data_IF_538946154364
#
_entry.id   IF_538946154364
#
_cell.length_a   1.000
_cell.length_b   1.000
_cell.length_c   1.000
_cell.angle_alpha   90.00
_cell.angle_beta   90.00
_cell.angle_gamma   90.00
#
_symmetry.space_group_name_H-M   'P 1'
#
loop_
_entity.id
_entity.type
_entity.pdbx_description
1 polymer ?
#
# COMPACT_ATOMS: atom_id res chain seq x y z
N UNK A 1 -14.36 -13.42 6.14
CA UNK A 1 -13.75 -13.20 5.70
C UNK A 1 -13.14 -12.06 4.60
N UNK A 2 -12.14 -11.33 4.73
CA UNK A 2 -11.52 -10.45 3.51
C UNK A 2 -10.33 -10.79 2.99
N UNK A 3 -10.42 -10.73 1.44
CA UNK A 3 -9.16 -10.46 1.03
C UNK A 3 -8.12 -9.43 0.93
N UNK A 4 -6.97 -9.53 1.66
CA UNK A 4 -6.20 -8.09 2.19
C UNK A 4 -4.60 -8.49 1.21
N UNK A 5 -4.50 -7.35 0.55
CA UNK A 5 -3.32 -6.92 -0.12
C UNK A 5 -2.75 -6.29 0.68
N UNK A 6 -1.65 -6.52 0.92
CA UNK A 6 -0.47 -5.58 1.85
C UNK A 6 0.63 -5.44 0.88
N UNK A 7 0.80 -4.33 0.25
CA UNK A 7 1.84 -3.67 -0.98
C UNK A 7 2.90 -3.23 0.55
N UNK A 8 4.29 -3.49 0.65
CA UNK A 8 5.55 -2.97 0.53
C UNK A 8 6.57 -2.28 0.12
N UNK A 9 6.91 -1.36 0.26
CA UNK A 9 7.56 0.11 -0.39
C UNK A 9 8.93 -0.12 0.54
N UNK A 10 9.63 -1.22 1.40
CA UNK A 10 10.92 -0.23 1.54
C UNK A 10 11.84 -1.61 1.20
N UNK A 11 12.98 -0.54 0.53
CA UNK A 11 14.22 -1.41 -0.24
C UNK A 11 14.83 -1.91 0.96
N UNK A 12 14.54 -1.81 2.19
CA UNK A 12 15.71 -2.31 3.14
C UNK A 12 15.35 -3.57 3.50
N UNK A 13 16.30 -4.72 3.34
CA UNK A 13 15.88 -5.91 3.84
C UNK A 13 15.87 -5.63 5.66
N UNK A 14 14.44 -5.79 6.60
CA UNK A 14 13.72 -6.13 7.47
C UNK A 14 13.96 -4.14 7.98
N UNK A 15 13.13 -3.35 6.80
CA UNK A 15 13.02 -2.32 7.12
C UNK A 15 12.07 -2.28 7.95
N UNK A 16 11.48 -1.34 8.76
CA UNK A 16 10.71 -0.31 9.49
C UNK A 16 9.02 -0.86 9.11
N UNK A 17 8.90 -0.43 7.96
CA UNK A 17 7.47 -0.28 7.34
C UNK A 17 7.15 -1.85 6.99
N UNK A 18 8.67 -2.62 6.65
CA UNK A 18 7.94 -3.81 6.13
C UNK A 18 8.10 -4.82 7.79
N UNK A 19 8.17 -4.63 8.44
CA UNK A 19 7.85 -5.12 10.40
C UNK A 19 6.74 -4.30 10.48
N UNK A 20 5.61 -3.76 10.46
CA UNK A 20 4.50 -2.68 10.26
C UNK A 20 3.66 -4.13 9.80
N UNK A 21 4.16 -3.79 8.60
CA UNK A 21 3.12 -4.72 7.19
C UNK A 21 2.92 -6.27 8.02
N UNK A 22 3.84 -6.68 8.77
CA UNK A 22 4.00 -8.32 9.14
C UNK A 22 3.03 -8.38 9.96
N UNK A 23 3.27 -7.22 11.58
CA UNK A 23 2.40 -6.96 12.42
C UNK A 23 1.02 -6.74 12.22
N UNK A 24 0.82 -6.08 11.20
CA UNK A 24 -0.72 -5.52 10.78
C UNK A 24 -1.72 -7.27 10.28
N UNK A 25 -0.46 -7.79 9.46
CA UNK A 25 -1.11 -9.00 8.48
C UNK A 25 -0.86 -10.15 9.75
N UNK A 26 -0.26 -10.50 10.98
CA UNK A 26 -0.65 -11.25 11.74
C UNK A 26 -1.96 -10.88 12.28
N UNK A 27 -2.50 -10.00 12.88
CA UNK A 27 -3.82 -9.73 13.60
C UNK A 27 -4.95 -9.92 12.21
N UNK A 28 -4.65 -9.13 10.84
CA UNK A 28 -5.42 -9.94 10.71
C UNK A 28 -5.72 -11.15 10.04
N UNK A 29 -4.61 -12.24 10.05
CA UNK A 29 -4.86 -13.39 9.87
C UNK A 29 -5.57 -14.13 11.11
N UNK A 30 -5.22 -13.44 12.76
CA UNK A 30 -6.03 -14.19 13.64
C UNK A 30 -7.29 -13.75 13.38
N UNK A 31 -8.17 -13.09 12.53
CA UNK A 31 -9.36 -13.06 12.60
C UNK A 31 -9.96 -13.64 11.29
N UNK A 32 -9.02 -14.92 10.51
CA UNK A 32 -9.53 -15.42 9.95
C UNK A 32 -9.44 -14.51 8.25
N UNK A 33 -9.17 -13.78 8.35
CA UNK A 33 -8.46 -12.64 7.13
C UNK A 33 -7.91 -13.49 5.97
N UNK A 34 -7.86 -13.75 4.93
CA UNK A 34 -6.55 -14.06 3.95
C UNK A 34 -5.90 -12.93 3.58
N UNK A 35 -4.29 -13.08 3.78
CA UNK A 35 -3.33 -11.97 3.52
C UNK A 35 -2.36 -12.25 2.68
N UNK A 36 -2.30 -11.36 1.75
CA UNK A 36 -1.30 -11.43 0.55
C UNK A 36 -0.40 -10.64 0.99
N UNK A 37 1.14 -10.67 0.44
CA UNK A 37 2.22 -9.59 0.70
C UNK A 37 2.70 -9.25 -0.49
N UNK A 38 2.78 -7.92 -1.37
CA UNK A 38 3.23 -7.97 -2.72
C UNK A 38 4.41 -6.84 -2.21
N UNK A 39 5.90 -6.72 -2.52
CA UNK A 39 7.23 -6.42 -2.84
C UNK A 39 7.14 -5.16 -3.74
N UNK A 40 6.58 -4.23 -3.84
CA UNK A 40 6.96 -3.50 -5.26
C UNK A 40 8.22 -2.97 -5.67
N UNK A 41 9.21 -3.55 -4.15
CA UNK A 41 10.71 -3.71 -4.53
C UNK A 41 11.59 -4.87 -5.56
N UNK A 42 10.79 -5.68 -5.37
CA UNK A 42 11.34 -7.21 -5.81
C UNK A 42 10.73 -7.97 -7.19
N UNK A 43 9.51 -7.24 -7.18
CA UNK A 43 8.42 -7.10 -8.60
C UNK A 43 8.68 -6.31 -9.41
N UNK A 44 9.75 -5.39 -9.56
CA UNK A 44 10.17 -4.00 -10.33
C UNK A 44 9.26 -3.48 -11.02
N UNK A 45 8.37 -2.63 -10.52
CA UNK A 45 7.50 -1.89 -11.44
C UNK A 45 8.03 -0.65 -11.99
N UNK A 46 7.98 -0.59 -13.36
CA UNK A 46 8.74 0.76 -13.73
C UNK A 46 7.26 2.01 -13.92
N UNK A 47 7.93 3.25 -13.86
CA UNK A 47 6.85 3.89 -13.84
C UNK A 47 6.03 3.98 -15.26
N UNK A 48 4.42 4.63 -15.14
CA UNK A 48 3.72 4.35 -16.15
C UNK A 48 3.73 5.56 -17.44
N UNK A 49 3.95 5.66 -18.16
CA UNK A 49 4.35 6.30 -19.34
C UNK A 49 3.18 7.19 -20.05
N UNK A 50 2.03 6.70 -19.24
CA UNK A 50 0.72 7.78 -19.99
C UNK A 50 0.68 7.26 -21.36
N UNK A 51 0.49 5.98 -21.69
CA UNK A 51 0.39 5.26 -23.41
C UNK A 51 -0.88 5.14 -23.57
N UNK A 52 -1.93 5.03 -22.40
CA UNK A 52 -2.83 4.94 -23.11
C UNK A 52 -3.68 3.53 -23.16
N UNK A 53 -2.60 2.41 -23.57
CA UNK A 53 -2.79 1.34 -23.97
C UNK A 53 -3.70 0.35 -23.38
N UNK A 54 -3.84 1.02 -21.77
CA UNK A 54 -4.44 -0.49 -20.77
C UNK A 54 -5.90 0.17 -20.95
N UNK A 55 -6.21 1.05 -21.32
CA UNK A 55 -7.47 1.59 -22.18
C UNK A 55 -8.00 0.75 -22.93
N UNK A 56 -7.28 0.90 -24.68
CA UNK A 56 -7.55 0.64 -25.59
C UNK A 56 -7.12 -0.95 -25.48
N UNK A 57 -6.25 -1.80 -24.87
CA UNK A 57 -6.42 -2.96 -24.80
C UNK A 57 -7.13 -4.00 -24.12
N UNK A 58 -7.61 -3.23 -23.22
CA UNK A 58 -8.50 -3.79 -22.10
C UNK A 58 -7.20 -4.51 -20.78
N UNK A 59 -5.87 -4.20 -20.57
CA UNK A 59 -5.31 -5.03 -19.87
C UNK A 59 -4.98 -3.75 -18.87
N UNK A 60 -4.74 -4.47 -17.46
CA UNK A 60 -3.89 -3.54 -16.60
C UNK A 60 -2.54 -2.80 -16.86
N UNK A 61 -1.83 -3.30 -17.59
CA UNK A 61 -0.95 -2.80 -18.44
C UNK A 61 0.04 -3.53 -19.27
N UNK A 62 0.27 -2.77 -20.82
CA UNK A 62 0.99 -3.77 -21.53
C UNK A 62 2.15 -3.77 -21.50
N UNK A 63 2.70 -3.42 -20.46
CA UNK A 63 4.00 -3.38 -20.20
C UNK A 63 4.28 -4.04 -19.36
N UNK A 64 5.12 -5.35 -19.95
CA UNK A 64 4.86 -6.48 -18.63
C UNK A 64 6.09 -6.51 -17.71
N UNK A 65 5.54 -6.06 -16.17
CA UNK A 65 6.66 -5.69 -15.18
C UNK A 65 5.44 -6.32 -14.34
N UNK A 66 5.76 -5.88 -12.93
CA UNK A 66 5.56 -6.44 -11.84
C UNK A 66 4.39 -5.55 -11.06
N UNK A 67 3.56 -5.32 -12.36
CA UNK A 67 2.38 -4.28 -11.91
C UNK A 67 1.41 -5.46 -12.95
N UNK A 68 2.04 -6.26 -13.55
CA UNK A 68 1.13 -7.21 -14.00
C UNK A 68 0.60 -8.84 -12.67
N UNK A 69 1.32 -8.86 -12.04
CA UNK A 69 1.59 -9.72 -11.30
C UNK A 69 0.33 -8.95 -9.91
N UNK A 70 0.86 -7.80 -9.82
CA UNK A 70 -0.21 -7.23 -8.59
C UNK A 70 -1.53 -7.05 -8.84
N UNK A 71 -1.96 -6.53 -10.59
CA UNK A 71 -2.85 -6.27 -10.70
C UNK A 71 -4.13 -7.52 -10.29
N UNK A 72 -4.02 -8.56 -10.56
CA UNK A 72 -4.84 -9.63 -10.20
C UNK A 72 -5.43 -9.56 -8.46
N UNK A 73 -4.04 -9.38 -8.17
CA UNK A 73 -4.36 -9.21 -6.37
C UNK A 73 -5.02 -7.84 -5.66
N UNK A 74 -4.60 -7.09 -6.60
CA UNK A 74 -5.65 -5.56 -6.67
C UNK A 74 -6.83 -5.98 -6.84
N UNK A 75 -7.24 -6.55 -8.13
CA UNK A 75 -8.79 -7.05 -8.77
C UNK A 75 -9.87 -7.54 -7.62
N UNK A 76 -8.94 -8.61 -6.91
CA UNK A 76 -9.35 -9.64 -6.03
C UNK A 76 -9.50 -8.64 -4.76
N UNK A 77 -8.75 -7.81 -3.79
CA UNK A 77 -8.90 -7.32 -2.86
C UNK A 77 -9.68 -6.70 -2.21
N UNK A 78 -10.16 -6.82 -1.08
CA UNK A 78 -11.43 -6.18 -0.44
C UNK A 78 -10.55 -5.04 0.19
N UNK A 79 -9.27 -4.97 0.68
CA UNK A 79 -8.62 -4.36 1.71
C UNK A 79 -7.57 -4.04 1.50
N UNK A 80 -6.48 -2.96 1.10
CA UNK A 80 -5.44 -2.78 0.47
C UNK A 80 -4.58 -1.64 1.73
N UNK A 81 -3.80 -2.17 1.69
CA UNK A 81 -2.48 -1.73 2.78
C UNK A 81 -1.12 -1.52 1.96
N UNK A 82 -1.08 -0.09 2.32
CA UNK A 82 0.26 0.28 1.98
C UNK A 82 1.53 0.56 3.11
N UNK A 83 2.00 -0.12 2.94
CA UNK A 83 3.28 -0.39 3.70
C UNK A 83 4.57 0.44 3.70
N UNK A 84 4.97 1.52 3.94
CA UNK A 84 6.04 2.36 3.61
C UNK A 84 6.84 3.06 3.98
N UNK A 85 8.03 2.90 3.88
CA UNK A 85 8.78 4.39 4.87
C UNK A 85 8.63 5.46 3.67
N UNK A 86 8.73 6.86 4.34
CA UNK A 86 8.28 8.05 4.24
C UNK A 86 9.56 8.63 3.56
N UNK A 87 9.39 8.50 2.31
CA UNK A 87 11.06 9.24 1.49
C UNK A 87 10.30 10.74 0.72
N UNK A 88 11.03 11.52 1.28
CA UNK A 88 10.37 13.45 0.68
C UNK A 88 9.17 14.11 0.84
N UNK A 89 7.99 13.20 2.07
CA UNK A 89 7.36 13.43 2.77
C UNK A 89 6.04 12.41 1.76
N UNK A 90 6.47 11.64 0.50
CA UNK A 90 5.77 10.34 0.11
C UNK A 90 6.43 8.90 -0.11
N UNK A 91 5.63 8.19 -0.77
CA UNK A 91 6.13 6.86 -1.09
C UNK A 91 7.35 6.74 -2.18
N UNK A 92 8.51 6.20 -1.55
CA UNK A 92 9.55 5.72 -2.65
C UNK A 92 8.90 5.26 -3.97
N UNK A 93 10.13 5.15 -5.02
CA UNK A 93 10.06 5.64 -6.17
C UNK A 93 9.24 4.18 -6.81
N UNK A 94 10.15 3.12 -6.01
CA UNK A 94 9.25 1.84 -6.26
C UNK A 94 8.08 1.60 -6.23
N UNK A 95 7.31 1.88 -4.82
CA UNK A 95 6.13 1.90 -4.65
C UNK A 95 5.12 2.81 -5.34
N UNK A 96 5.89 4.08 -5.68
CA UNK A 96 5.18 5.49 -6.92
C UNK A 96 4.51 4.93 -7.83
N UNK A 97 5.73 3.93 -8.32
CA UNK A 97 5.75 3.59 -9.76
C UNK A 97 4.45 2.75 -10.07
N UNK A 98 4.53 1.28 -8.74
CA UNK A 98 3.31 0.51 -8.87
C UNK A 98 1.79 1.85 -8.44
N UNK A 99 1.66 2.49 -7.86
CA UNK A 99 0.70 3.76 -7.43
C UNK A 99 0.08 4.62 -8.82
N UNK A 100 1.30 4.65 -9.99
CA UNK A 100 1.12 5.14 -10.91
C UNK A 100 0.34 4.73 -11.75
N UNK A 101 0.07 3.24 -12.10
CA UNK A 101 -0.35 2.39 -12.59
C UNK A 101 -1.34 2.12 -12.34
N UNK A 102 -2.14 2.56 -11.42
CA UNK A 102 -3.19 2.62 -10.98
C UNK A 102 -4.63 3.42 -11.75
N UNK A 103 -3.93 4.27 -12.54
CA UNK A 103 -4.40 4.85 -13.57
C UNK A 103 -5.26 4.32 -15.10
N UNK A 104 -4.81 2.71 -15.21
CA UNK A 104 -5.50 2.00 -15.83
C UNK A 104 -7.35 1.80 -14.90
N UNK A 105 -7.20 2.12 -13.97
CA UNK A 105 -8.60 1.65 -13.27
C UNK A 105 -9.08 3.65 -12.98
N UNK A 106 -8.75 4.02 -13.27
CA UNK A 106 -8.99 5.42 -13.11
C UNK A 106 -10.46 5.96 -13.57
N UNK A 107 -10.94 5.68 -14.53
CA UNK A 107 -12.37 6.34 -15.40
C UNK A 107 -12.86 5.24 -15.78
N UNK A 108 -12.92 3.65 -15.08
CA UNK A 108 -13.84 2.78 -16.12
C UNK A 108 -13.52 2.30 -17.16
N UNK A 109 -12.24 2.50 -17.32
CA UNK A 109 -11.56 1.65 -18.86
C UNK A 109 -11.11 0.63 -19.14
N UNK A 110 -10.84 0.14 -17.71
CA UNK A 110 -11.10 -1.85 -17.76
C UNK A 110 -12.04 -2.34 -17.43
N UNK A 111 -11.93 -3.48 -17.81
CA UNK A 111 -12.81 -4.63 -17.83
C UNK A 111 -13.43 -4.90 -16.32
N UNK A 112 -12.33 -4.80 -15.31
CA UNK A 112 -12.68 -4.68 -14.10
C UNK A 112 -13.10 -3.76 -13.30
N UNK A 113 -13.75 -2.92 -12.48
CA UNK A 113 -13.95 -1.74 -11.78
C UNK A 113 -13.58 -1.89 -10.44
N UNK A 114 -12.46 -1.51 -10.04
CA UNK A 114 -11.74 -1.31 -8.45
C UNK A 114 -12.09 -0.34 -7.47
N UNK A 115 -13.72 0.32 -8.36
CA UNK A 115 -13.64 1.86 -7.50
C UNK A 115 -15.05 0.84 -6.31
N UNK A 116 -15.24 1.72 -5.42
CA UNK A 116 -16.18 1.78 -4.16
C UNK A 116 -15.84 0.21 -3.41
N UNK A 117 -16.63 0.23 -2.14
CA UNK A 117 -16.71 -1.23 -1.45
C UNK A 117 -15.28 -1.64 -0.97
N UNK A 118 -13.94 -1.37 -1.27
CA UNK A 118 -12.73 -1.62 -0.55
C UNK A 118 -12.73 -0.43 0.15
N UNK A 119 -11.85 -0.87 0.93
CA UNK A 119 -10.49 -0.01 2.48
C UNK A 119 -9.17 0.03 2.14
N UNK A 120 -8.73 1.17 2.19
CA UNK A 120 -7.20 1.45 2.39
C UNK A 120 -6.48 1.57 3.80
N UNK A 121 -5.96 1.07 3.73
CA UNK A 121 -4.50 1.68 5.09
C UNK A 121 -3.47 1.86 4.58
N UNK A 122 -3.12 3.14 5.76
CA UNK A 122 -1.55 3.04 5.49
C UNK A 122 -0.92 2.89 6.57
N UNK A 123 0.35 2.14 6.57
CA UNK A 123 1.32 2.02 7.43
C UNK A 123 2.65 3.10 7.30
N UNK A 124 3.03 4.07 7.51
CA UNK A 124 3.84 4.85 7.31
C UNK A 124 5.24 5.10 8.88
N UNK A 125 6.51 5.03 8.07
CA UNK A 125 7.52 5.43 9.33
C UNK A 125 8.47 5.72 8.67
N UNK A 126 9.17 7.63 9.40
CA UNK A 126 10.26 7.74 8.63
C UNK A 126 11.10 8.19 9.74
N UNK A 127 12.31 9.00 9.18
CA UNK A 127 12.91 9.97 10.33
C UNK A 127 12.66 11.35 10.66
N UNK A 128 11.01 11.48 10.51
CA UNK A 128 10.87 12.71 10.58
C UNK A 128 10.67 13.29 12.24
N UNK A 129 10.59 14.54 12.98
CA UNK A 129 10.36 14.51 13.97
C UNK A 129 9.12 14.78 14.87
N UNK A 130 8.44 15.34 13.76
CA UNK A 130 7.23 15.55 13.82
C UNK A 130 5.46 15.15 13.32
N UNK A 131 4.76 14.73 13.99
CA UNK A 131 3.22 14.31 13.28
C UNK A 131 3.40 15.55 12.00
N UNK A 132 3.50 16.23 11.57
CA UNK A 132 3.82 16.95 10.61
C UNK A 132 4.71 16.37 9.23
N UNK A 133 5.49 15.99 9.58
CA UNK A 133 6.24 15.02 8.92
C UNK A 133 5.70 13.95 7.68
N UNK A 134 4.51 13.37 8.51
CA UNK A 134 3.74 12.72 7.47
C UNK A 134 2.28 13.47 6.96
N UNK A 135 1.99 14.42 6.95
CA UNK A 135 0.94 15.17 6.38
C UNK A 135 0.91 15.16 5.00
N UNK A 136 2.25 14.95 3.92
CA UNK A 136 1.46 14.99 2.49
C UNK A 136 1.27 13.47 2.35
N UNK A 137 1.75 12.32 3.27
CA UNK A 137 1.69 11.07 2.73
C UNK A 137 0.16 10.54 2.74
N UNK A 138 -0.16 10.92 4.38
CA UNK A 138 -1.55 11.39 4.58
C UNK A 138 -2.68 11.99 3.53
N UNK A 139 -2.52 13.43 3.15
CA UNK A 139 -3.36 13.89 2.34
C UNK A 139 -3.35 12.93 0.62
N UNK A 140 -1.96 12.37 0.32
CA UNK A 140 -2.32 11.58 -0.46
C UNK A 140 -2.60 10.57 -0.66
N UNK A 141 -2.64 9.70 0.62
CA UNK A 141 -3.70 8.66 0.71
C UNK A 141 -5.09 9.05 0.55
N UNK A 142 -5.71 9.68 1.70
CA UNK A 142 -6.96 10.25 1.96
C UNK A 142 -7.53 10.52 0.36
N UNK A 143 -6.58 11.02 -0.85
CA UNK A 143 -7.28 11.64 -1.65
C UNK A 143 -6.95 10.52 -2.65
N UNK A 144 -6.34 9.54 -2.73
CA UNK A 144 -6.19 8.33 -3.48
C UNK A 144 -7.56 7.36 -3.44
N UNK A 145 -7.73 7.17 -1.98
CA UNK A 145 -8.72 6.72 -1.20
C UNK A 145 -10.20 7.41 -2.25
N UNK A 146 -10.34 8.73 -1.67
CA UNK A 146 -11.61 9.22 -2.52
C UNK A 146 -11.60 9.38 -3.56
N UNK A 147 -10.85 9.46 -4.60
CA UNK A 147 -10.49 9.15 -6.38
C UNK A 147 -11.15 7.83 -6.58
N UNK A 148 -10.94 7.05 -5.96
CA UNK A 148 -11.49 5.35 -5.86
C UNK A 148 -12.75 4.83 -5.21
N UNK A 149 -13.13 6.33 -4.52
CA UNK A 149 -14.34 5.89 -4.00
C UNK A 149 -14.08 4.49 -3.03
N UNK A 150 -13.06 4.74 -2.69
CA UNK A 150 -12.73 4.06 -1.06
C UNK A 150 -13.23 4.29 0.19
N UNK A 151 -12.98 3.54 1.24
CA UNK A 151 -13.04 4.06 2.76
C UNK A 151 -11.82 4.16 3.04
N UNK A 152 -11.12 4.96 3.22
CA UNK A 152 -9.94 5.21 3.82
C UNK A 152 -10.25 4.58 5.53
N UNK A 153 -9.68 3.43 5.85
CA UNK A 153 -10.75 3.37 7.06
C UNK A 153 -9.22 2.91 8.29
N UNK A 154 -8.01 3.45 8.36
CA UNK A 154 -7.11 3.26 9.15
C UNK A 154 -5.82 3.60 8.61
N UNK A 155 -5.02 4.37 9.62
CA UNK A 155 -3.39 4.91 9.80
C UNK A 155 -3.07 4.60 10.58
N UNK A 156 -1.68 4.55 10.67
CA UNK A 156 -0.64 4.32 11.70
C UNK A 156 0.85 4.76 11.26
N UNK A 157 1.42 6.10 11.89
CA UNK A 157 2.44 6.10 10.76
C UNK A 157 3.82 6.47 12.65
N UNK A 158 4.59 6.08 12.19
CA UNK A 158 6.13 6.09 13.60
C UNK A 158 6.64 7.10 12.85
N UNK A 159 7.09 8.09 13.64
CA UNK A 159 8.29 8.73 13.38
C UNK A 159 9.53 8.38 14.27
N UNK A 160 10.76 9.20 13.89
CA UNK A 160 12.47 8.72 14.59
C UNK A 160 12.65 8.04 14.37
N UNK A 161 12.44 7.00 13.30
CA UNK A 161 12.97 5.78 12.63
C UNK A 161 14.55 5.95 11.55
N UNK A 162 15.37 6.15 12.11
CA UNK A 162 16.15 5.95 10.86
C UNK A 162 17.01 4.87 10.64
N UNK A 163 17.52 3.77 11.76
CA UNK A 163 17.85 2.66 11.34
C UNK A 163 16.94 1.28 10.95
N UNK A 164 17.33 0.68 9.96
CA UNK A 164 16.17 -0.47 10.12
C UNK A 164 16.19 -1.60 11.37
N UNK A 165 14.73 -2.01 11.64
CA UNK A 165 14.65 -2.43 12.65
C UNK A 165 14.18 -1.61 14.31
N UNK A 166 14.35 -0.73 14.06
CA UNK A 166 14.25 0.53 15.26
C UNK A 166 13.14 0.39 15.84
N UNK A 167 12.08 0.00 15.28
CA UNK A 167 10.68 -0.32 15.61
C UNK A 167 10.30 -0.51 16.17
N UNK A 168 10.87 -2.04 16.34
CA UNK A 168 11.07 -3.28 17.42
C UNK A 168 11.53 -2.50 19.12
N UNK A 169 11.63 -1.71 18.80
CA UNK A 169 12.18 -0.63 20.19
C UNK A 169 10.78 -0.14 20.53
N UNK A 170 10.23 0.22 19.98
CA UNK A 170 8.13 0.97 19.69
C UNK A 170 7.51 0.02 20.52
N UNK A 171 6.18 0.67 20.58
CA UNK A 171 4.89 0.10 20.83
C UNK A 171 4.02 -0.53 18.77
N UNK A 172 4.62 0.43 18.28
CA UNK A 172 4.21 0.49 17.20
C UNK A 172 3.58 -1.21 16.35
N UNK A 173 4.51 -1.89 16.61
CA UNK A 173 4.36 -3.52 15.96
C UNK A 173 3.01 -3.79 16.90
N UNK A 174 3.15 -3.98 18.42
CA UNK A 174 1.17 -3.70 18.73
C UNK A 174 0.11 -3.02 18.04
N UNK A 175 0.68 -2.03 17.53
CA UNK A 175 -0.57 -1.45 17.61
C UNK A 175 -1.02 -1.49 16.00
N UNK A 176 -0.08 -2.27 15.45
CA UNK A 176 0.01 -2.44 13.87
C UNK A 176 -0.62 -3.64 14.02
N UNK A 177 -0.79 -4.57 14.64
CA UNK A 177 -1.64 -5.66 15.43
C UNK A 177 -3.08 -5.84 15.39
N UNK A 178 -3.21 -4.65 16.34
CA UNK A 178 -4.00 -4.84 16.71
C UNK A 178 -4.70 -3.66 15.70
N UNK A 179 -4.57 -3.09 15.31
CA UNK A 179 -4.94 -2.77 13.48
C UNK A 179 -5.42 -3.47 12.78
N UNK A 180 -4.25 -4.25 12.50
CA UNK A 180 -4.80 -5.67 11.48
C UNK A 180 -5.98 -6.47 12.07
N UNK A 181 -6.27 -6.49 13.38
CA UNK A 181 -7.47 -7.46 14.51
C UNK A 181 -8.88 -6.71 13.36
N UNK A 182 -8.41 -5.49 13.46
CA UNK A 182 -9.67 -4.54 13.20
C UNK A 182 -10.36 -4.42 11.75
N UNK A 183 -10.05 -5.14 10.87
CA UNK A 183 -10.43 -5.47 9.67
C UNK A 183 -11.58 -5.67 9.50
N UNK A 184 -12.94 -4.64 8.53
CA UNK A 184 -13.87 -5.37 8.87
C UNK A 184 -14.40 -5.58 7.10
#
# INVERSE_FOLDING_TARGET
MKKIVIVTGSPRPGGNSTLLAKAFGRGAKAEGHEVTFFDSVKEKTEGCLACNQCWSKGKPCVNEDGFNEFAPLLEAADVIVFATPVYWGTYPAQMKALIDKFYAYGIKRTKVDIRGNRSLYLLACGDGKKETAFNTILELAEGFAEFLQWEFAGTLTVPELVGAGEITQTNALNEAEVLGSQVR
#
